data_IF_354373159099
#
_entry.id   IF_354373159099
#
_cell.length_a   1.000
_cell.length_b   1.000
_cell.length_c   1.000
_cell.angle_alpha   90.00
_cell.angle_beta   90.00
_cell.angle_gamma   90.00
#
_symmetry.space_group_name_H-M   'P 1'
#
loop_
_entity.id
_entity.type
_entity.pdbx_description
1 polymer ?
#
# COMPACT_ATOMS: atom_id res chain seq x y z
N UNK A 1 -29.70 -11.34 23.87
CA UNK A 1 -29.26 -12.22 24.11
C UNK A 1 -27.66 -11.08 24.11
N UNK A 2 -27.11 -11.81 24.90
CA UNK A 2 -25.67 -10.55 25.28
C UNK A 2 -24.48 -12.02 24.30
N UNK A 3 -23.88 -11.17 23.81
CA UNK A 3 -23.00 -11.66 22.56
C UNK A 3 -21.90 -12.72 23.53
N UNK A 4 -21.15 -13.57 22.85
CA UNK A 4 -20.42 -14.41 23.93
C UNK A 4 -18.96 -13.48 24.53
N UNK A 5 -18.69 -13.27 25.11
CA UNK A 5 -17.33 -12.36 25.69
C UNK A 5 -16.59 -14.03 25.60
N UNK A 6 -16.36 -14.94 25.10
CA UNK A 6 -15.33 -15.92 25.03
C UNK A 6 -14.11 -16.43 24.13
N UNK A 7 -13.46 -15.80 23.64
CA UNK A 7 -11.86 -16.32 22.77
C UNK A 7 -11.40 -14.19 22.54
N UNK A 8 -10.07 -14.49 23.38
CA UNK A 8 -9.19 -14.22 23.05
C UNK A 8 -8.13 -13.92 24.29
N UNK A 9 -7.58 -15.34 24.84
CA UNK A 9 -6.30 -15.23 25.91
C UNK A 9 -5.22 -14.98 24.56
N UNK A 10 -4.84 -13.81 24.46
CA UNK A 10 -3.35 -13.45 23.79
C UNK A 10 -2.43 -14.60 24.47
N UNK A 11 -2.21 -15.87 24.24
CA UNK A 11 -1.21 -16.57 24.21
C UNK A 11 -0.25 -15.85 22.97
N UNK A 12 0.93 -15.56 23.94
CA UNK A 12 1.99 -15.33 23.38
C UNK A 12 2.62 -16.46 22.24
N UNK A 13 2.36 -16.12 21.18
CA UNK A 13 2.83 -17.08 19.36
C UNK A 13 4.22 -16.86 19.93
N UNK A 14 4.78 -18.28 20.20
CA UNK A 14 6.15 -18.41 20.17
C UNK A 14 6.82 -18.00 18.80
N UNK A 15 7.80 -17.45 18.99
CA UNK A 15 8.37 -17.03 17.66
C UNK A 15 9.81 -17.44 17.01
N UNK A 16 10.22 -18.90 17.04
CA UNK A 16 11.10 -19.75 16.49
C UNK A 16 12.47 -18.88 15.96
N UNK A 17 11.58 -18.64 14.50
CA UNK A 17 12.40 -18.29 13.96
C UNK A 17 13.09 -16.83 13.95
N UNK A 18 12.06 -15.77 14.30
CA UNK A 18 12.45 -14.48 15.48
C UNK A 18 13.41 -14.51 16.05
N UNK A 19 13.12 -15.26 17.28
CA UNK A 19 14.21 -15.81 18.44
C UNK A 19 15.71 -15.95 18.05
N UNK A 20 15.67 -17.18 17.19
CA UNK A 20 16.63 -17.71 16.60
C UNK A 20 17.64 -17.22 16.37
N UNK A 21 16.97 -16.12 15.24
CA UNK A 21 17.62 -15.02 14.15
C UNK A 21 18.01 -14.06 15.37
N UNK A 22 17.49 -13.16 15.64
CA UNK A 22 17.48 -12.26 16.89
C UNK A 22 18.95 -13.05 17.91
N UNK A 23 19.11 -13.86 18.67
CA UNK A 23 19.68 -14.22 19.29
C UNK A 23 21.42 -15.04 18.25
N UNK A 24 21.03 -15.13 17.17
CA UNK A 24 22.68 -15.51 16.29
C UNK A 24 23.25 -14.24 15.04
N UNK A 25 22.25 -13.70 14.49
CA UNK A 25 22.93 -12.93 14.00
C UNK A 25 23.44 -11.75 14.64
N UNK A 26 24.70 -10.83 13.24
CA UNK A 26 25.12 -9.52 14.48
C UNK A 26 24.04 -8.47 14.82
N UNK A 27 24.38 -8.00 15.77
CA UNK A 27 23.51 -7.00 16.36
C UNK A 27 23.95 -5.95 15.69
N UNK A 28 22.49 -5.37 15.00
CA UNK A 28 22.60 -3.36 14.56
C UNK A 28 22.74 -2.50 15.79
N UNK A 29 23.14 -0.98 15.53
CA UNK A 29 23.59 0.19 16.27
C UNK A 29 21.81 0.52 16.48
N UNK A 30 22.28 1.02 17.68
CA UNK A 30 20.81 1.93 18.24
C UNK A 30 19.81 1.51 17.54
N UNK A 31 18.92 2.44 16.41
CA UNK A 31 18.28 2.99 15.70
C UNK A 31 17.68 1.12 14.97
N UNK A 32 18.53 1.17 14.48
CA UNK A 32 18.84 0.11 13.61
C UNK A 32 18.61 -1.73 14.36
N UNK A 33 18.56 -1.50 15.39
CA UNK A 33 18.25 -3.01 16.37
C UNK A 33 17.11 -2.49 16.45
N UNK A 34 16.67 -1.29 17.01
CA UNK A 34 15.38 -1.11 17.36
C UNK A 34 14.17 -1.40 16.30
N UNK A 35 14.02 -1.25 15.14
CA UNK A 35 13.93 -1.66 14.00
C UNK A 35 14.02 -3.07 13.83
N UNK A 36 15.16 -3.59 13.82
CA UNK A 36 15.05 -5.37 13.52
C UNK A 36 14.11 -5.62 15.10
N UNK A 37 14.20 -5.18 15.51
CA UNK A 37 13.48 -6.05 17.04
C UNK A 37 11.86 -5.90 16.96
N UNK A 38 11.69 -4.85 16.43
CA UNK A 38 10.33 -4.61 15.80
C UNK A 38 9.46 -4.35 14.83
N UNK A 39 10.07 -4.91 13.81
CA UNK A 39 9.74 -5.39 12.25
C UNK A 39 9.60 -6.60 12.63
N UNK A 40 10.99 -7.38 12.80
CA UNK A 40 11.17 -8.31 12.71
C UNK A 40 9.89 -9.40 13.53
N UNK A 41 9.17 -8.96 14.75
CA UNK A 41 8.37 -9.54 15.50
C UNK A 41 6.99 -9.59 14.87
N UNK A 42 6.55 -8.38 14.65
CA UNK A 42 5.71 -7.86 13.75
C UNK A 42 5.83 -8.37 12.20
N UNK A 43 6.59 -8.90 11.39
CA UNK A 43 7.01 -9.65 10.20
C UNK A 43 6.51 -11.10 10.88
N UNK A 44 7.52 -11.51 11.76
CA UNK A 44 7.14 -13.03 12.35
C UNK A 44 5.38 -13.18 12.69
N UNK A 45 4.68 -12.58 13.29
CA UNK A 45 3.44 -12.73 13.53
C UNK A 45 2.41 -12.34 12.56
N UNK A 46 2.58 -11.40 11.39
CA UNK A 46 2.16 -12.38 10.60
C UNK A 46 2.35 -12.91 9.05
N UNK A 47 3.57 -13.78 9.20
CA UNK A 47 3.50 -14.68 8.32
C UNK A 47 3.30 -15.77 9.30
N UNK A 48 2.93 -15.93 10.35
CA UNK A 48 2.77 -17.02 10.96
C UNK A 48 1.05 -17.37 11.04
N UNK A 49 0.25 -15.95 11.11
CA UNK A 49 -1.06 -16.35 11.04
C UNK A 49 -1.20 -16.24 9.77
N UNK A 50 -0.57 -15.98 8.55
CA UNK A 50 -0.99 -16.70 7.18
C UNK A 50 -0.41 -17.47 6.96
N UNK A 51 0.05 -18.22 7.73
CA UNK A 51 0.36 -19.98 7.65
C UNK A 51 1.61 -20.54 7.21
N UNK A 52 2.42 -19.36 7.26
CA UNK A 52 3.75 -19.54 6.37
C UNK A 52 4.44 -20.71 7.25
N UNK A 53 5.26 -21.56 6.74
CA UNK A 53 6.01 -22.47 7.18
C UNK A 53 7.39 -21.69 7.98
N UNK A 54 8.06 -22.70 8.79
CA UNK A 54 9.78 -22.13 9.21
C UNK A 54 10.22 -21.68 8.41
N UNK A 55 10.71 -22.45 7.18
CA UNK A 55 11.68 -21.75 6.18
C UNK A 55 11.21 -20.61 5.11
N UNK A 56 9.81 -20.44 4.94
CA UNK A 56 9.55 -19.26 4.50
C UNK A 56 9.54 -18.17 5.65
N UNK A 57 9.32 -18.48 6.54
CA UNK A 57 9.91 -17.33 8.05
C UNK A 57 11.07 -16.89 7.94
N UNK A 58 11.94 -18.01 8.03
CA UNK A 58 13.38 -17.79 8.15
C UNK A 58 13.89 -17.00 6.48
N UNK A 59 13.86 -17.18 5.54
CA UNK A 59 13.66 -16.86 4.62
C UNK A 59 13.66 -14.72 4.05
N UNK A 60 11.98 -15.09 4.70
CA UNK A 60 11.65 -13.23 4.98
C UNK A 60 12.15 -12.51 5.94
N UNK A 61 12.54 -13.48 6.71
CA UNK A 61 13.35 -12.55 7.93
C UNK A 61 14.75 -12.21 7.60
N UNK A 62 15.44 -13.32 7.23
CA UNK A 62 16.79 -12.77 6.88
C UNK A 62 17.11 -11.81 5.56
N UNK A 63 15.52 -11.68 4.52
CA UNK A 63 15.82 -10.58 3.64
C UNK A 63 15.29 -9.06 4.48
N UNK A 64 14.46 -9.12 5.15
CA UNK A 64 14.25 -7.93 6.21
C UNK A 64 15.49 -7.51 6.87
N UNK A 65 16.10 -8.08 7.34
CA UNK A 65 17.22 -7.67 8.57
C UNK A 65 18.34 -7.06 7.49
N UNK A 66 18.76 -8.31 6.20
CA UNK A 66 19.98 -7.95 5.44
C UNK A 66 19.56 -6.32 4.67
N UNK A 67 17.93 -6.36 4.21
CA UNK A 67 18.11 -5.62 2.72
C UNK A 67 17.51 -4.41 2.97
N UNK A 68 16.31 -4.41 4.58
CA UNK A 68 15.68 -3.55 4.65
C UNK A 68 15.81 -2.60 6.06
N UNK A 69 16.35 -3.72 7.10
CA UNK A 69 16.52 -3.00 8.50
C UNK A 69 17.65 -1.84 8.31
N UNK A 70 18.27 -1.78 7.30
CA UNK A 70 19.75 -1.26 7.35
C UNK A 70 19.53 -0.06 7.20
N UNK A 71 18.09 1.24 6.10
CA UNK A 71 18.29 2.14 5.50
C UNK A 71 16.15 2.50 6.19
N UNK A 72 15.98 2.22 7.36
CA UNK A 72 14.69 2.05 7.96
C UNK A 72 14.92 3.58 8.45
N UNK A 73 15.90 4.33 8.83
CA UNK A 73 15.80 5.46 9.23
C UNK A 73 16.11 6.09 10.28
N UNK A 74 15.95 7.13 11.29
CA UNK A 74 16.19 6.72 12.53
C UNK A 74 14.50 6.28 13.30
N UNK A 75 14.96 6.07 15.01
CA UNK A 75 13.68 5.39 15.32
C UNK A 75 12.55 6.25 15.64
N UNK A 76 10.92 6.00 15.78
CA UNK A 76 10.22 7.00 16.26
C UNK A 76 10.75 7.78 17.83
N UNK A 77 10.72 8.59 18.34
CA UNK A 77 10.68 9.35 19.19
C UNK A 77 9.60 10.39 20.13
N UNK A 78 8.99 10.68 18.99
CA UNK A 78 7.93 11.76 19.38
C UNK A 78 6.86 11.84 18.34
N UNK A 79 5.57 12.72 18.03
CA UNK A 79 5.03 12.32 17.16
C UNK A 79 5.52 12.96 15.22
N UNK A 80 6.46 13.44 15.76
CA UNK A 80 7.25 14.32 14.36
C UNK A 80 8.50 13.38 13.95
N UNK A 81 8.04 12.70 13.00
CA UNK A 81 9.06 11.85 12.02
C UNK A 81 9.89 13.00 11.10
N UNK A 82 11.17 12.18 11.56
CA UNK A 82 12.35 12.67 10.68
C UNK A 82 12.50 13.52 9.35
N UNK A 83 11.83 12.26 8.56
CA UNK A 83 11.47 12.34 7.35
C UNK A 83 9.97 11.99 7.42
N UNK A 84 9.41 12.67 6.79
CA UNK A 84 7.83 12.58 6.19
C UNK A 84 7.45 11.65 5.19
N UNK A 85 7.61 10.09 5.24
CA UNK A 85 7.14 9.22 4.28
C UNK A 85 5.70 9.49 4.08
N UNK A 86 5.55 9.15 2.62
CA UNK A 86 3.99 9.53 2.32
C UNK A 86 3.73 7.94 2.29
N UNK A 87 4.61 7.05 2.77
CA UNK A 87 4.13 5.75 3.01
C UNK A 87 2.58 5.58 3.58
N UNK A 88 2.49 5.97 5.15
CA UNK A 88 1.44 6.12 6.05
C UNK A 88 1.18 7.26 6.31
N UNK A 89 -0.61 7.74 6.67
CA UNK A 89 -0.75 9.52 7.44
C UNK A 89 0.01 9.68 8.34
N UNK A 90 0.91 8.50 9.29
CA UNK A 90 1.66 8.83 10.10
C UNK A 90 3.18 8.92 9.73
N UNK A 91 3.64 9.35 8.84
CA UNK A 91 4.87 8.92 7.96
C UNK A 91 5.81 7.98 8.63
N UNK A 92 5.01 6.92 9.23
CA UNK A 92 5.58 5.35 9.30
C UNK A 92 6.22 4.81 7.99
N UNK A 93 7.75 4.75 7.79
CA UNK A 93 8.12 4.24 6.20
C UNK A 93 7.76 3.41 5.96
N UNK A 94 6.90 2.07 6.17
CA UNK A 94 6.76 1.15 5.87
C UNK A 94 4.92 0.44 6.56
N UNK A 95 4.46 -0.10 4.94
CA UNK A 95 3.09 -0.96 5.16
C UNK A 95 2.84 -2.13 4.79
N UNK A 96 2.25 -2.84 5.59
CA UNK A 96 2.14 -4.38 5.32
C UNK A 96 0.82 -4.21 4.45
N UNK A 97 0.92 -5.23 3.68
CA UNK A 97 -0.18 -6.15 3.12
C UNK A 97 -0.89 -7.10 3.03
N UNK A 98 -2.48 -7.74 3.44
CA UNK A 98 -2.92 -9.24 3.71
C UNK A 98 -3.73 -9.39 2.46
N UNK A 99 -2.88 -10.03 1.39
CA UNK A 99 -3.71 -10.41 -0.01
C UNK A 99 -4.10 -11.74 0.17
N UNK A 100 -5.74 -11.82 0.34
CA UNK A 100 -6.86 -12.74 0.99
C UNK A 100 -6.94 -13.14 -0.50
N UNK A 101 -6.78 -14.30 -0.13
CA UNK A 101 -6.60 -15.76 -1.06
C UNK A 101 -8.32 -16.44 -1.24
N UNK A 102 -8.71 -16.94 -2.91
CA UNK A 102 -9.90 -17.32 -3.06
C UNK A 102 -10.03 -19.10 -2.32
N UNK A 103 -11.45 -18.88 -1.73
CA UNK A 103 -11.49 -20.38 -0.68
C UNK A 103 -10.94 -20.55 0.39
N UNK A 104 -10.02 -22.03 0.47
CA UNK A 104 -8.77 -22.41 1.96
C UNK A 104 -7.64 -21.88 1.72
N UNK A 105 -7.32 -20.93 0.23
CA UNK A 105 -5.95 -20.68 0.16
C UNK A 105 -5.25 -19.69 1.27
N UNK A 106 -3.62 -20.02 1.31
CA UNK A 106 -3.41 -19.30 2.25
C UNK A 106 -3.11 -17.90 1.65
N UNK A 107 -2.51 -17.08 2.89
CA UNK A 107 -2.69 -15.52 2.46
C UNK A 107 -1.77 -15.29 1.73
N UNK A 108 -0.77 -14.33 1.16
CA UNK A 108 0.43 -13.92 0.75
C UNK A 108 0.50 -12.64 1.67
N UNK A 109 1.60 -12.21 2.38
CA UNK A 109 2.24 -11.23 3.25
C UNK A 109 3.43 -10.80 2.61
N UNK A 110 2.84 -9.67 2.26
CA UNK A 110 3.75 -8.44 1.38
C UNK A 110 4.28 -6.61 2.57
N UNK A 111 5.00 -6.35 1.87
CA UNK A 111 5.32 -4.66 2.53
C UNK A 111 5.57 -3.90 1.91
N UNK A 112 5.51 -2.98 1.68
CA UNK A 112 6.03 -1.45 0.76
C UNK A 112 6.76 -1.03 2.26
N UNK A 113 7.96 -0.38 1.62
CA UNK A 113 8.97 0.70 2.42
C UNK A 113 9.35 1.95 1.43
N UNK A 114 9.61 2.64 2.29
CA UNK A 114 10.45 4.06 1.81
C UNK A 114 11.74 3.86 2.44
N UNK A 115 12.68 3.57 1.84
CA UNK A 115 13.87 3.43 2.59
C UNK A 115 14.32 5.01 2.79
N UNK A 116 14.85 4.90 4.03
CA UNK A 116 15.53 6.93 4.47
C UNK A 116 16.85 6.75 4.82
N UNK A 117 17.14 7.59 3.96
CA UNK A 117 18.98 7.67 3.79
C UNK A 117 19.16 8.80 5.06
N UNK A 118 20.83 8.60 5.43
CA UNK A 118 20.66 9.64 6.36
C UNK A 118 20.81 10.83 6.13
N UNK A 119 21.18 11.09 4.89
CA UNK A 119 20.83 12.68 4.17
C UNK A 119 19.21 12.68 3.87
N UNK A 120 18.23 12.21 3.95
CA UNK A 120 16.85 12.59 3.65
C UNK A 120 16.97 13.92 3.65
N UNK A 121 16.26 14.38 2.91
CA UNK A 121 15.85 16.09 3.24
C UNK A 121 16.67 16.75 3.04
N UNK A 122 17.69 16.70 3.34
CA UNK A 122 19.22 17.18 3.26
C UNK A 122 19.43 18.05 1.61
N UNK A 123 20.26 19.04 1.21
CA UNK A 123 20.61 19.80 0.09
C UNK A 123 21.38 18.53 -0.86
N UNK A 124 22.16 17.11 0.13
CA UNK A 124 22.47 16.12 -1.28
C UNK A 124 21.24 14.89 -1.31
N UNK A 125 20.08 14.79 -0.57
CA UNK A 125 19.48 14.01 -1.05
C UNK A 125 17.68 14.99 -0.33
N UNK A 126 17.39 15.73 -0.80
CA UNK A 126 15.90 16.49 -1.09
C UNK A 126 15.10 15.59 -0.40
N UNK A 127 14.64 15.25 -1.42
CA UNK A 127 13.79 13.87 -1.97
C UNK A 127 13.97 12.26 -1.03
N UNK A 128 14.99 12.02 -0.95
CA UNK A 128 14.93 10.66 -0.02
C UNK A 128 15.07 9.46 -0.96
N UNK A 129 16.14 9.81 -2.20
CA UNK A 129 16.04 9.03 -3.37
C UNK A 129 17.64 7.95 -2.82
N UNK A 130 18.56 8.72 -2.58
CA UNK A 130 19.73 7.74 -2.07
C UNK A 130 19.40 6.64 -1.95
N UNK A 131 18.59 6.06 -0.55
CA UNK A 131 18.49 4.69 0.14
C UNK A 131 17.67 3.90 -1.14
N UNK A 132 16.89 3.90 -1.39
CA UNK A 132 15.99 3.32 -2.53
C UNK A 132 17.26 3.39 -3.88
N UNK A 133 17.69 4.05 -4.53
CA UNK A 133 18.59 3.57 -4.97
C UNK A 133 19.65 2.95 -5.25
N UNK A 134 20.24 2.80 -4.21
CA UNK A 134 21.19 1.87 -3.18
C UNK A 134 20.44 0.38 -2.89
N UNK A 135 19.50 0.37 -2.33
CA UNK A 135 19.28 -0.82 -2.06
C UNK A 135 18.20 -1.29 -3.41
N UNK A 136 17.77 -1.04 -4.85
CA UNK A 136 17.23 -1.62 -6.18
C UNK A 136 18.68 -1.96 -6.77
N UNK A 137 20.12 -1.45 -6.83
CA UNK A 137 20.95 -2.04 -7.50
C UNK A 137 21.87 -2.89 -6.74
N UNK A 138 21.29 -2.26 -5.29
CA UNK A 138 21.80 -3.68 -4.86
C UNK A 138 21.41 -5.38 -4.74
N UNK A 139 20.02 -5.41 -4.43
CA UNK A 139 19.07 -6.28 -5.23
C UNK A 139 19.32 -7.12 -6.44
N UNK A 140 19.51 -6.01 -7.33
CA UNK A 140 19.83 -6.74 -8.82
C UNK A 140 20.93 -7.18 -8.86
N UNK A 141 22.10 -6.99 -7.76
CA UNK A 141 23.57 -8.17 -8.01
C UNK A 141 22.69 -9.44 -7.32
N UNK A 142 21.95 -9.77 -6.73
CA UNK A 142 21.65 -11.18 -6.01
C UNK A 142 20.49 -11.67 -6.25
N UNK A 143 19.84 -11.00 -6.93
CA UNK A 143 18.28 -11.49 -7.74
C UNK A 143 18.72 -11.35 -9.13
N UNK A 144 19.30 -12.48 -9.86
CA UNK A 144 19.54 -11.89 -11.64
C UNK A 144 18.03 -11.75 -12.55
N UNK A 145 17.30 -12.11 -11.77
CA UNK A 145 15.39 -12.23 -12.45
C UNK A 145 15.04 -10.37 -12.08
N UNK A 146 15.40 -9.81 -11.61
CA UNK A 146 15.71 -8.39 -11.15
C UNK A 146 16.04 -7.47 -11.76
N UNK A 147 15.18 -7.10 -13.03
CA UNK A 147 15.03 -5.89 -14.56
C UNK A 147 14.95 -4.67 -13.81
N UNK A 148 16.20 -3.80 -14.21
CA UNK A 148 16.19 -2.75 -13.62
C UNK A 148 15.78 -1.67 -15.12
N UNK A 149 15.67 -2.10 -16.22
CA UNK A 149 15.41 -1.03 -17.33
C UNK A 149 14.75 -0.06 -17.26
N UNK A 150 13.20 -0.49 -16.82
CA UNK A 150 11.86 0.46 -16.73
C UNK A 150 12.13 1.22 -15.54
N UNK A 151 13.00 0.61 -14.36
CA UNK A 151 13.38 1.52 -13.51
C UNK A 151 14.01 2.76 -13.86
N UNK A 152 15.36 1.97 -14.37
CA UNK A 152 15.95 3.17 -14.67
C UNK A 152 15.62 4.49 -15.47
N UNK A 153 14.48 4.23 -16.61
CA UNK A 153 13.99 4.78 -17.57
C UNK A 153 13.24 5.94 -16.74
N UNK A 154 12.25 5.19 -15.69
CA UNK A 154 11.25 5.96 -15.23
C UNK A 154 11.68 6.78 -14.40
N UNK A 155 13.10 6.75 -13.77
CA UNK A 155 13.96 7.51 -12.73
C UNK A 155 14.53 8.44 -13.60
N UNK A 156 14.65 8.30 -14.60
CA UNK A 156 15.22 9.61 -15.20
C UNK A 156 14.54 10.25 -15.79
N UNK A 157 13.33 9.71 -16.13
CA UNK A 157 11.95 10.65 -16.81
C UNK A 157 11.37 11.32 -15.79
N UNK A 158 11.25 11.08 -14.63
CA UNK A 158 10.23 11.52 -13.57
C UNK A 158 11.18 12.21 -12.64
N UNK A 159 12.76 12.05 -12.38
CA UNK A 159 13.15 12.07 -11.22
C UNK A 159 14.65 12.72 -11.03
N UNK A 160 14.93 12.28 -12.57
CA UNK A 160 16.65 12.55 -12.82
C UNK A 160 16.86 14.00 -13.31
N UNK A 161 18.14 14.01 -14.22
CA UNK A 161 18.38 15.67 -14.08
C UNK A 161 17.54 16.33 -15.62
N UNK A 162 16.95 17.39 -14.61
CA UNK A 162 15.90 18.31 -15.93
C UNK A 162 14.53 18.25 -15.55
N UNK A 163 14.13 17.46 -14.58
CA UNK A 163 12.52 17.27 -13.97
C UNK A 163 12.43 18.02 -12.77
N UNK A 164 11.63 18.93 -12.32
CA UNK A 164 11.19 18.95 -11.78
C UNK A 164 11.66 19.09 -10.06
N UNK A 165 11.92 17.53 -9.63
CA UNK A 165 12.72 16.87 -8.73
C UNK A 165 14.03 17.46 -8.30
N UNK A 166 14.87 17.82 -9.45
CA UNK A 166 16.20 18.52 -9.52
C UNK A 166 16.02 20.09 -9.55
N UNK A 167 14.86 20.76 -10.06
CA UNK A 167 15.07 22.49 -9.86
C UNK A 167 14.37 22.41 -8.78
N UNK A 168 13.50 22.45 -7.62
CA UNK A 168 13.12 22.18 -6.90
C UNK A 168 14.19 22.49 -5.27
N UNK A 169 14.76 21.54 -5.39
CA UNK A 169 16.11 21.48 -4.65
C UNK A 169 16.73 22.71 -3.79
N UNK A 170 16.25 23.61 -4.16
CA UNK A 170 17.12 25.36 -3.63
C UNK A 170 16.40 25.67 -2.57
N UNK A 171 15.16 25.08 -1.63
CA UNK A 171 15.27 25.67 -0.41
C UNK A 171 13.77 25.16 0.12
N UNK A 172 13.32 23.82 -0.42
CA UNK A 172 12.52 22.87 -0.59
C UNK A 172 12.94 21.66 0.22
N UNK A 173 12.49 21.26 1.85
CA UNK A 173 12.32 19.38 1.99
C UNK A 173 11.35 19.10 1.31
N UNK A 174 11.61 18.15 -0.07
CA UNK A 174 10.83 17.36 -0.60
C UNK A 174 9.80 16.64 -0.29
N UNK A 175 8.95 16.23 -0.15
CA UNK A 175 8.14 14.83 0.08
C UNK A 175 8.73 13.80 -0.65
N UNK A 176 8.35 12.53 -0.24
CA UNK A 176 8.66 11.17 -0.94
C UNK A 176 8.34 11.05 -2.12
N UNK A 177 9.10 10.80 -2.95
CA UNK A 177 9.38 10.70 -4.70
C UNK A 177 9.42 9.06 -4.78
N UNK A 178 9.87 8.38 -4.34
CA UNK A 178 10.37 6.82 -4.34
C UNK A 178 9.88 6.15 -3.04
N UNK A 179 9.04 4.77 -3.63
CA UNK A 179 8.92 3.71 -2.53
C UNK A 179 9.09 2.49 -3.07
N UNK A 180 9.30 1.28 -2.34
CA UNK A 180 9.51 -0.07 -2.66
C UNK A 180 8.62 -1.26 -2.07
N UNK A 181 7.58 -1.91 -3.19
CA UNK A 181 7.13 -3.06 -2.32
C UNK A 181 7.88 -4.19 -2.58
N UNK A 182 7.76 -4.88 -1.42
CA UNK A 182 8.92 -6.51 -1.82
C UNK A 182 7.27 -7.35 -1.27
N UNK A 183 7.38 -8.05 -2.72
CA UNK A 183 6.52 -9.18 -2.52
C UNK A 183 7.06 -10.34 -2.12
N UNK A 184 7.37 -11.27 -0.65
CA UNK A 184 7.64 -12.16 -0.77
C UNK A 184 6.64 -13.26 -0.56
N UNK A 185 6.65 -13.72 -1.87
CA UNK A 185 5.76 -14.89 -1.96
C UNK A 185 6.38 -15.89 -2.12
N UNK A 186 5.68 -17.26 -1.57
CA UNK A 186 6.02 -18.61 -0.95
C UNK A 186 7.34 -19.77 -1.85
N UNK A 187 8.08 -18.68 -2.71
CA UNK A 187 9.69 -19.44 -3.37
C UNK A 187 10.10 -18.07 -4.10
N UNK A 188 9.72 -16.92 -4.49
CA UNK A 188 9.96 -15.87 -4.73
C UNK A 188 9.99 -14.57 -4.35
N UNK A 189 10.56 -13.40 -4.49
CA UNK A 189 10.55 -12.02 -4.35
C UNK A 189 9.99 -11.34 -5.55
N UNK A 190 8.75 -10.84 -5.13
CA UNK A 190 8.67 -9.66 -6.28
C UNK A 190 9.15 -8.42 -5.73
N UNK A 191 10.10 -7.63 -6.65
CA UNK A 191 10.12 -6.06 -6.45
C UNK A 191 9.29 -5.47 -7.15
N UNK A 192 8.30 -4.21 -6.77
CA UNK A 192 7.91 -3.08 -7.43
C UNK A 192 8.45 -1.88 -6.69
N UNK A 193 8.61 -0.96 -7.78
CA UNK A 193 8.70 0.45 -7.36
C UNK A 193 7.68 1.52 -7.74
N UNK A 194 8.03 2.72 -6.81
CA UNK A 194 6.58 3.39 -7.28
C UNK A 194 7.32 4.73 -7.32
N UNK A 195 6.76 5.69 -8.55
CA UNK A 195 7.49 6.90 -8.36
C UNK A 195 5.96 8.14 -8.01
N UNK A 196 6.63 8.74 -7.43
CA UNK A 196 5.87 9.93 -7.10
C UNK A 196 6.63 11.43 -7.70
N UNK A 197 5.80 11.96 -9.16
CA UNK A 197 7.07 13.04 -9.53
C UNK A 197 6.22 14.20 -8.44
N UNK A 198 7.82 14.90 -8.63
CA UNK A 198 7.26 16.60 -8.34
C UNK A 198 6.51 17.21 -9.38
N UNK A 199 5.26 17.76 -8.39
CA UNK A 199 3.92 19.04 -9.33
C UNK A 199 4.78 20.06 -9.11
N UNK A 200 4.74 20.72 -10.16
CA UNK A 200 4.89 22.11 -10.34
C UNK A 200 3.54 22.80 -10.73
N UNK A 201 3.42 24.22 -10.47
CA UNK A 201 2.16 25.39 -11.19
C UNK A 201 2.08 24.96 -12.84
N UNK A 202 3.20 24.47 -13.31
CA UNK A 202 3.46 24.34 -14.70
C UNK A 202 2.95 23.02 -14.98
N UNK A 203 3.43 21.79 -14.20
CA UNK A 203 3.46 20.36 -14.62
C UNK A 203 3.25 19.09 -13.48
N UNK A 204 1.81 19.01 -13.45
CA UNK A 204 1.03 17.60 -12.86
C UNK A 204 1.86 16.88 -13.08
N UNK A 205 1.47 15.72 -12.29
CA UNK A 205 2.34 14.58 -11.96
C UNK A 205 1.58 13.62 -13.25
N UNK A 206 0.39 13.51 -13.10
CA UNK A 206 -0.51 13.14 -14.82
C UNK A 206 0.62 13.35 -16.09
N UNK A 207 1.06 14.66 -16.45
CA UNK A 207 1.64 15.08 -18.05
C UNK A 207 3.09 14.31 -17.53
N UNK A 208 3.62 14.50 -16.23
CA UNK A 208 4.98 13.66 -16.31
C UNK A 208 4.88 12.27 -16.93
N UNK A 209 3.97 11.99 -15.85
CA UNK A 209 3.73 10.36 -15.99
C UNK A 209 3.43 9.66 -17.49
N UNK A 210 2.51 10.19 -18.15
CA UNK A 210 1.82 10.02 -19.59
C UNK A 210 3.05 10.51 -20.40
N UNK A 211 4.05 11.58 -20.19
CA UNK A 211 4.99 12.01 -21.12
C UNK A 211 5.96 10.83 -21.53
N UNK A 212 6.07 10.05 -19.85
CA UNK A 212 7.24 9.18 -19.57
C UNK A 212 7.12 8.02 -19.80
N UNK A 213 6.08 7.43 -19.85
CA UNK A 213 5.46 6.27 -20.69
C UNK A 213 5.15 6.43 -22.42
N UNK A 214 4.95 7.46 -23.24
CA UNK A 214 5.60 7.97 -24.29
C UNK A 214 6.67 7.76 -25.25
N UNK A 215 7.84 8.12 -24.22
CA UNK A 215 8.87 7.70 -24.44
C UNK A 215 9.60 6.35 -24.08
N UNK A 216 8.37 5.42 -24.06
CA UNK A 216 9.14 4.19 -24.20
C UNK A 216 9.12 3.73 -25.82
N UNK A 217 10.19 3.18 -25.96
CA UNK A 217 10.38 2.43 -27.56
C UNK A 217 9.44 0.98 -27.93
N UNK A 218 8.87 1.14 -26.89
CA UNK A 218 7.95 -0.38 -26.99
C UNK A 218 6.80 -0.40 -26.85
N UNK A 219 5.60 -0.36 -27.48
CA UNK A 219 4.33 -1.68 -27.22
C UNK A 219 2.90 -1.20 -27.31
N UNK A 220 2.14 -1.46 -27.50
CA UNK A 220 0.64 -0.73 -27.44
C UNK A 220 0.45 -0.27 -26.75
N UNK A 221 0.01 1.36 -26.80
CA UNK A 221 -0.63 2.34 -25.88
C UNK A 221 -2.25 2.35 -25.44
N UNK A 222 -2.55 1.43 -26.15
CA UNK A 222 -4.32 0.55 -26.13
C UNK A 222 -4.79 1.43 -25.24
N UNK A 223 -4.33 1.00 -23.77
CA UNK A 223 -5.16 0.85 -22.76
C UNK A 223 -4.74 2.34 -21.56
N UNK A 224 -3.72 3.20 -22.25
CA UNK A 224 -3.01 3.86 -21.77
C UNK A 224 -3.97 5.23 -22.56
N UNK A 225 -4.30 5.20 -24.00
CA UNK A 225 -5.03 6.35 -24.90
C UNK A 225 -6.26 5.85 -24.36
N UNK A 226 -7.44 5.00 -23.85
CA UNK A 226 -8.51 4.81 -23.33
C UNK A 226 -8.15 5.67 -21.82
N UNK A 227 -7.06 5.17 -20.96
CA UNK A 227 -7.35 5.81 -19.54
C UNK A 227 -7.39 7.50 -20.40
N UNK A 228 -6.27 8.46 -21.10
CA UNK A 228 -6.14 9.19 -21.62
C UNK A 228 -7.43 10.06 -21.62
N UNK A 229 -8.27 8.91 -23.05
CA UNK A 229 -9.52 9.82 -23.29
C UNK A 229 -10.52 9.76 -21.87
N UNK A 230 -10.44 8.59 -21.27
CA UNK A 230 -11.55 8.56 -19.84
C UNK A 230 -11.04 10.06 -19.24
N UNK A 231 -10.00 10.20 -18.76
CA UNK A 231 -9.47 11.45 -17.99
C UNK A 231 -9.79 12.50 -18.70
N UNK A 232 -10.24 12.26 -19.67
CA UNK A 232 -10.39 14.15 -20.46
C UNK A 232 -11.53 14.31 -20.79
N UNK A 233 -12.08 13.18 -21.47
CA UNK A 233 -13.74 13.47 -22.33
C UNK A 233 -15.12 13.05 -21.32
N UNK A 234 -14.51 11.90 -20.33
CA UNK A 234 -15.95 11.64 -18.84
C UNK A 234 -16.02 12.28 -18.56
N UNK A 235 -17.61 12.73 -17.67
CA UNK A 235 -17.81 13.51 -16.72
C UNK A 235 -17.12 13.20 -14.95
N UNK A 236 -16.96 12.05 -14.81
CA UNK A 236 -16.40 11.65 -13.63
C UNK A 236 -15.47 11.21 -13.68
N UNK A 237 -14.49 11.02 -15.37
CA UNK A 237 -12.89 10.85 -15.40
C UNK A 237 -12.22 11.85 -15.11
N UNK A 238 -12.92 13.30 -15.49
CA UNK A 238 -12.38 14.45 -15.76
C UNK A 238 -12.18 14.80 -13.74
N UNK A 239 -12.53 14.36 -12.83
CA UNK A 239 -12.60 14.10 -11.22
C UNK A 239 -11.52 13.46 -10.69
N UNK A 240 -10.35 12.66 -11.45
CA UNK A 240 -9.28 11.97 -11.03
C UNK A 240 -8.33 12.95 -11.06
N UNK A 241 -6.77 12.24 -10.13
CA UNK A 241 -5.83 13.28 -10.50
C UNK A 241 -5.07 12.05 -10.39
N UNK A 242 -4.26 11.49 -11.12
CA UNK A 242 -3.12 10.79 -11.24
C UNK A 242 -1.89 11.73 -10.40
N UNK A 243 -1.37 10.66 -9.76
CA UNK A 243 -0.13 11.25 -8.88
C UNK A 243 0.55 9.84 -8.97
N UNK A 244 1.05 8.84 -9.28
CA UNK A 244 1.76 7.94 -8.82
C UNK A 244 1.97 6.83 -9.96
N UNK A 245 3.15 6.61 -10.60
CA UNK A 245 3.47 5.51 -11.09
C UNK A 245 4.05 4.27 -10.45
N UNK A 246 3.54 3.05 -10.48
CA UNK A 246 4.34 1.88 -10.05
C UNK A 246 4.81 0.93 -11.11
N UNK A 247 5.43 0.41 -11.00
CA UNK A 247 6.17 -0.99 -12.19
C UNK A 247 6.69 -1.86 -11.41
N UNK A 248 6.38 -3.13 -12.15
CA UNK A 248 7.30 -4.47 -11.67
C UNK A 248 8.71 -4.40 -12.28
N UNK A 249 9.76 -4.35 -11.65
CA UNK A 249 10.98 -5.00 -11.85
C UNK A 249 11.25 -6.23 -12.84
N UNK A 250 10.80 -6.50 -13.45
CA UNK A 250 10.78 -7.37 -14.63
C UNK A 250 10.82 -7.39 -15.81
N UNK A 251 11.03 -7.83 -16.58
CA UNK A 251 10.87 -7.53 -17.98
C UNK A 251 10.59 -6.93 -18.67
N UNK A 252 10.54 -5.39 -19.75
CA UNK A 252 9.57 -4.44 -19.67
C UNK A 252 8.50 -4.79 -20.89
N UNK A 253 8.32 -6.34 -21.68
CA UNK A 253 6.99 -7.01 -22.16
C UNK A 253 6.54 -8.00 -20.65
N UNK A 254 7.12 -8.14 -19.63
CA UNK A 254 5.89 -8.74 -18.81
C UNK A 254 5.60 -8.02 -17.70
N UNK A 255 6.11 -6.86 -17.27
CA UNK A 255 5.91 -6.08 -16.51
C UNK A 255 4.35 -5.34 -16.84
N UNK A 256 4.11 -4.22 -15.60
CA UNK A 256 2.90 -3.37 -15.47
C UNK A 256 3.09 -2.21 -15.63
N UNK A 257 2.23 -1.34 -15.91
CA UNK A 257 2.60 0.39 -15.69
C UNK A 257 1.19 0.48 -14.86
N UNK A 258 1.04 0.82 -13.67
CA UNK A 258 -0.12 1.35 -12.90
C UNK A 258 -0.37 2.60 -12.60
N UNK A 259 -1.33 3.46 -12.91
CA UNK A 259 -0.65 4.50 -12.90
C UNK A 259 -2.01 4.91 -11.59
N UNK A 260 -1.74 5.32 -10.14
CA UNK A 260 -3.24 5.54 -9.16
C UNK A 260 -3.11 7.12 -9.30
N UNK A 261 -4.32 6.82 -9.02
CA UNK A 261 -5.30 8.66 -9.12
C UNK A 261 -6.47 8.39 -8.04
N UNK A 262 -6.44 9.73 -7.72
CA UNK A 262 -7.30 9.86 -6.78
C UNK A 262 -8.62 11.02 -6.96
N UNK A 263 -9.68 10.82 -6.58
CA UNK A 263 -10.83 12.09 -6.42
C UNK A 263 -11.52 12.17 -4.96
N UNK A 264 -11.39 12.97 -4.61
CA UNK A 264 -12.77 13.99 -3.47
C UNK A 264 -14.22 12.93 -3.94
N UNK A 265 -14.10 12.37 -4.77
CA UNK A 265 -15.62 11.79 -4.97
C UNK A 265 -15.70 10.81 -4.30
N UNK A 266 -16.74 9.87 -3.60
CA UNK A 266 -16.80 9.03 -2.93
C UNK A 266 -17.69 8.17 -3.21
N UNK A 267 -19.33 9.15 -3.62
CA UNK A 267 -20.50 7.60 -4.16
C UNK A 267 -20.25 6.59 -4.88
N UNK A 268 -20.95 5.41 -4.27
CA UNK A 268 -20.38 4.44 -5.23
C UNK A 268 -20.85 4.30 -6.57
N UNK A 269 -21.84 4.93 -6.70
CA UNK A 269 -22.19 5.19 -8.23
C UNK A 269 -20.81 6.03 -9.24
N UNK A 270 -20.01 6.81 -8.69
CA UNK A 270 -18.70 7.11 -8.87
C UNK A 270 -17.75 6.25 -8.88
N UNK A 271 -17.25 5.30 -7.95
CA UNK A 271 -16.61 4.07 -7.70
C UNK A 271 -17.18 3.32 -8.68
N UNK A 272 -18.32 2.95 -9.10
CA UNK A 272 -18.69 1.73 -10.29
C UNK A 272 -18.02 2.58 -11.92
N UNK A 273 -18.50 3.88 -11.77
CA UNK A 273 -18.39 4.36 -13.28
C UNK A 273 -16.89 4.42 -13.68
N UNK A 274 -15.62 4.38 -12.37
CA UNK A 274 -14.55 4.36 -12.59
C UNK A 274 -13.70 3.16 -13.08
N UNK A 275 -14.68 2.47 -11.97
CA UNK A 275 -14.44 0.84 -12.17
C UNK A 275 -14.52 0.50 -13.95
N UNK A 276 -15.28 0.62 -14.18
CA UNK A 276 -16.17 0.21 -15.70
C UNK A 276 -15.50 1.18 -16.80
N UNK A 277 -14.74 2.30 -16.56
CA UNK A 277 -13.47 3.09 -16.98
C UNK A 277 -14.86 3.74 -18.02
N UNK A 278 -15.85 3.98 -17.19
CA UNK A 278 -17.26 4.54 -18.05
C UNK A 278 -18.00 4.27 -19.17
N UNK A 279 -18.04 2.45 -18.94
CA UNK A 279 -18.61 1.46 -19.25
C UNK A 279 -17.50 0.40 -20.60
N UNK A 280 -16.45 0.94 -20.63
CA UNK A 280 -15.49 0.30 -21.74
C UNK A 280 -15.75 -0.91 -21.01
N UNK A 281 -15.24 -1.33 -19.60
CA UNK A 281 -15.14 -2.65 -19.02
C UNK A 281 -16.67 -3.40 -18.60
N UNK A 282 -16.60 -4.41 -19.38
CA UNK A 282 -18.16 -4.55 -19.39
C UNK A 282 -18.51 -6.15 -18.69
N UNK A 283 -19.11 -6.80 -18.28
CA UNK A 283 -19.52 -7.74 -17.34
C UNK A 283 -19.25 -7.61 -16.10
N UNK A 284 -19.06 -6.49 -15.45
CA UNK A 284 -18.36 -6.34 -13.94
C UNK A 284 -19.55 -6.42 -12.92
N UNK A 285 -20.72 -6.88 -13.50
CA UNK A 285 -21.97 -6.07 -13.11
C UNK A 285 -22.21 -6.97 -11.50
N UNK A 286 -22.45 -8.00 -11.27
CA UNK A 286 -22.05 -8.77 -10.13
C UNK A 286 -21.55 -8.82 -9.14
N UNK A 287 -20.09 -8.73 -9.40
CA UNK A 287 -19.14 -8.28 -8.92
C UNK A 287 -19.00 -6.70 -8.36
N UNK A 288 -19.64 -6.01 -9.01
CA UNK A 288 -19.48 -4.74 -8.79
C UNK A 288 -21.09 -4.25 -7.38
N UNK A 289 -22.10 -5.21 -7.37
CA UNK A 289 -22.47 -5.33 -6.64
C UNK A 289 -22.08 -6.09 -5.34
N UNK A 290 -21.08 -7.20 -5.09
CA UNK A 290 -20.51 -7.62 -4.23
C UNK A 290 -19.32 -6.49 -3.66
N UNK A 291 -19.05 -5.72 -4.36
CA UNK A 291 -18.05 -4.77 -3.71
C UNK A 291 -18.53 -3.33 -3.18
N UNK A 292 -20.55 -3.32 -3.52
CA UNK A 292 -20.88 -2.36 -2.95
C UNK A 292 -21.65 -2.82 -1.64
N UNK A 293 -21.87 -4.18 -1.39
CA UNK A 293 -22.22 -4.68 -0.04
C UNK A 293 -20.83 -4.85 0.58
N UNK A 294 -19.83 -5.21 -0.09
CA UNK A 294 -18.06 -4.96 0.97
C UNK A 294 -17.62 -3.09 1.27
N UNK A 295 -18.34 -2.32 0.53
CA UNK A 295 -17.83 -1.16 0.79
C UNK A 295 -19.09 -0.54 2.12
N UNK A 296 -20.34 -1.00 2.20
CA UNK A 296 -21.29 -0.93 2.89
C UNK A 296 -20.76 -1.06 4.19
N UNK A 297 -20.55 -2.78 4.59
CA UNK A 297 -19.79 -3.43 5.38
C UNK A 297 -18.77 -2.76 6.08
N UNK A 298 -17.63 -2.52 5.32
CA UNK A 298 -16.64 -2.26 5.76
C UNK A 298 -16.29 -0.50 6.18
N UNK A 299 -17.16 0.12 5.43
CA UNK A 299 -16.86 1.60 5.97
C UNK A 299 -18.54 1.94 7.41
N UNK A 300 -19.43 0.72 7.55
CA UNK A 300 -20.09 0.77 8.69
C UNK A 300 -21.39 1.85 8.04
N UNK A 301 -21.76 1.73 6.84
CA UNK A 301 -22.74 2.24 6.03
C UNK A 301 -24.18 1.94 6.32
N UNK A 302 -25.26 2.59 6.22
CA UNK A 302 -26.79 1.86 5.80
C UNK A 302 -26.66 0.87 4.91
N UNK A 303 -27.16 -0.54 4.86
CA UNK A 303 -27.42 -1.38 3.45
C UNK A 303 -28.37 -0.80 2.58
N UNK A 304 -29.00 0.14 3.19
CA UNK A 304 -29.85 0.80 1.94
C UNK A 304 -29.71 2.24 1.82
N UNK A 305 -28.50 2.47 2.13
CA UNK A 305 -28.04 3.61 1.56
C UNK A 305 -27.79 4.01 -0.07
N UNK A 306 -28.41 4.91 -0.78
CA UNK A 306 -28.31 5.36 -2.29
C UNK A 306 -26.80 4.98 -2.34
N UNK A 307 -26.66 4.20 -3.78
CA UNK A 307 -25.15 4.59 -4.67
C UNK A 307 -24.46 6.46 -4.69
N UNK A 308 -25.30 7.25 -4.84
CA UNK A 308 -25.12 8.08 -5.12
C UNK A 308 -24.69 8.91 -3.74
N UNK A 309 -24.96 8.77 -3.04
CA UNK A 309 -24.82 9.12 -1.24
C UNK A 309 -23.62 9.28 -1.69
N UNK A 310 -22.64 10.42 -1.15
CA UNK A 310 -21.36 10.75 -0.74
C UNK A 310 -20.85 10.46 0.37
N UNK A 311 -19.37 9.89 0.93
CA UNK A 311 -19.34 9.78 2.11
C UNK A 311 -18.94 11.20 2.81
N UNK A 312 -18.66 11.44 4.13
CA UNK A 312 -18.63 12.66 5.36
C UNK A 312 -17.00 13.46 4.25
N UNK A 313 -17.48 14.43 4.07
CA UNK A 313 -16.08 14.93 3.68
C UNK A 313 -15.14 15.26 4.59
N UNK A 314 -14.00 14.26 4.49
CA UNK A 314 -12.79 14.58 5.33
C UNK A 314 -11.79 15.35 5.18
N UNK A 315 -10.94 16.47 6.04
CA UNK A 315 -9.99 17.33 5.57
C UNK A 315 -8.77 16.71 5.43
N UNK A 316 -8.46 15.80 4.64
CA UNK A 316 -7.42 15.27 4.90
C UNK A 316 -6.62 14.84 3.33
N UNK A 317 -5.29 15.14 3.07
CA UNK A 317 -4.64 15.34 1.67
C UNK A 317 -5.11 13.74 0.94
N UNK A 318 -4.95 12.54 1.45
CA UNK A 318 -4.93 11.27 1.87
C UNK A 318 -6.54 10.72 1.46
N UNK A 319 -7.68 11.55 1.70
CA UNK A 319 -8.72 11.15 2.13
C UNK A 319 -9.65 11.44 0.20
N UNK A 320 -10.72 10.83 0.19
CA UNK A 320 -11.48 10.69 -0.73
C UNK A 320 -10.91 9.12 -1.24
N UNK A 321 -11.58 8.46 -2.77
CA UNK A 321 -11.46 7.16 -3.14
C UNK A 321 -9.97 7.08 -4.24
N UNK A 322 -9.57 6.28 -3.62
CA UNK A 322 -8.12 5.97 -4.55
C UNK A 322 -8.10 4.46 -5.48
N UNK A 323 -8.10 5.19 -6.87
CA UNK A 323 -7.69 3.54 -7.79
C UNK A 323 -6.74 3.53 -8.29
N UNK A 324 -5.99 2.48 -8.86
CA UNK A 324 -5.33 2.41 -9.79
C UNK A 324 -5.22 1.56 -11.31
N UNK A 325 -5.10 2.12 -12.77
CA UNK A 325 -5.22 1.71 -13.74
C UNK A 325 -3.83 0.75 -14.04
N UNK A 326 -3.87 -0.37 -14.70
CA UNK A 326 -3.14 -0.87 -15.30
C UNK A 326 -2.87 -0.80 -16.79
N UNK A 327 -2.40 -0.17 -16.85
CA UNK A 327 -1.95 0.07 -18.80
C UNK A 327 -0.59 -0.67 -19.15
N UNK A 328 -0.78 -1.90 -18.48
CA UNK A 328 0.88 -2.37 -18.93
C UNK A 328 0.37 -2.66 -20.64
N UNK A 329 1.33 -3.37 -20.82
CA UNK A 329 1.79 -3.92 -22.73
C UNK A 329 0.42 -4.64 -23.45
N UNK A 330 0.38 -5.54 -22.08
CA UNK A 330 -0.74 -6.78 -22.71
C UNK A 330 -2.19 -6.51 -22.10
N UNK A 331 -2.29 -5.13 -22.64
CA UNK A 331 -4.20 -5.27 -22.10
C UNK A 331 -4.31 -4.02 -23.01
N UNK A 332 -5.50 -4.58 -23.80
CA UNK A 332 -5.92 -3.42 -24.57
C UNK A 332 -6.99 -2.60 -24.10
N UNK A 333 -7.33 -2.94 -22.90
CA UNK A 333 -7.98 -1.67 -22.27
C UNK A 333 -7.71 -1.74 -20.49
N UNK A 334 -8.04 -0.72 -20.33
CA UNK A 334 -6.92 -0.78 -18.79
C UNK A 334 -7.90 -1.40 -18.00
N UNK A 335 -7.03 -2.35 -16.82
CA UNK A 335 -7.86 -2.78 -15.69
C UNK A 335 -7.52 -2.01 -14.24
N UNK A 336 -8.81 -1.90 -13.80
CA UNK A 336 -9.03 -1.29 -12.74
C UNK A 336 -8.81 -1.58 -11.70
N UNK A 337 -8.33 -0.83 -10.32
CA UNK A 337 -8.32 -1.42 -9.15
C UNK A 337 -8.81 -0.33 -8.23
N UNK A 338 -10.02 -0.53 -7.16
CA UNK A 338 -10.13 0.74 -5.88
C UNK A 338 -9.46 0.21 -4.92
N UNK A 339 -9.24 0.97 -4.06
CA UNK A 339 -8.98 1.58 -2.98
C UNK A 339 -10.15 2.04 -1.70
N UNK A 340 -10.85 0.97 -0.93
CA UNK A 340 -11.52 1.43 0.16
C UNK A 340 -10.82 1.95 1.22
N UNK A 341 -11.03 3.52 1.18
CA UNK A 341 -10.05 4.32 2.33
C UNK A 341 -10.59 4.20 3.85
N UNK A 342 -10.80 2.63 4.25
CA UNK A 342 -10.84 2.66 5.79
C UNK A 342 -10.46 3.46 7.01
N UNK A 343 -9.26 3.82 6.57
CA UNK A 343 -8.70 4.83 8.23
C UNK A 343 -9.31 6.25 7.78
N UNK A 344 -9.92 6.81 6.77
CA UNK A 344 -10.71 8.00 7.36
C UNK A 344 -12.35 7.78 7.16
N UNK A 345 -12.67 6.62 7.05
CA UNK A 345 -14.39 6.72 6.63
C UNK A 345 -15.17 5.20 7.60
N UNK A 346 -13.94 4.65 7.99
CA UNK A 346 -14.52 3.56 8.86
C UNK A 346 -14.83 4.38 10.61
N UNK A 347 -15.68 3.31 11.25
CA UNK A 347 -15.73 3.91 12.98
C UNK A 347 -14.87 3.88 13.40
N UNK A 348 -14.00 2.94 13.58
CA UNK A 348 -12.75 2.16 13.74
C UNK A 348 -12.11 0.33 13.46
N UNK A 349 -10.96 0.34 13.58
CA UNK A 349 -10.54 -0.83 13.41
C UNK A 349 -11.08 -2.10 13.16
N UNK A 350 -11.87 -2.05 14.19
CA UNK A 350 -11.69 -3.15 14.76
C UNK A 350 -13.65 -3.40 13.58
N UNK A 351 -14.32 -2.24 13.83
CA UNK A 351 -15.58 -2.63 12.54
C UNK A 351 -15.47 -2.78 11.10
N UNK A 352 -14.22 -1.77 11.03
CA UNK A 352 -13.81 -2.40 9.43
C UNK A 352 -13.84 -3.65 9.63
N UNK A 353 -12.76 -4.72 9.87
CA UNK A 353 -12.06 -5.38 10.26
C UNK A 353 -13.63 -6.50 10.23
N UNK A 354 -14.46 -6.39 10.66
CA UNK A 354 -15.38 -7.44 11.25
C UNK A 354 -16.43 -7.21 10.00
N UNK A 355 -16.48 -5.87 9.33
CA UNK A 355 -16.96 -5.91 7.84
C UNK A 355 -16.47 -6.66 7.29
N UNK A 356 -15.30 -6.62 6.66
CA UNK A 356 -14.31 -7.64 6.19
C UNK A 356 -14.62 -8.57 5.88
N UNK A 357 -14.37 -9.14 7.17
CA UNK A 357 -14.80 -10.76 7.56
C UNK A 357 -15.89 -11.27 7.20
N UNK A 358 -17.34 -10.30 7.72
CA UNK A 358 -18.50 -11.07 7.59
C UNK A 358 -18.41 -11.37 5.84
N UNK A 359 -18.03 -10.10 5.11
CA UNK A 359 -18.48 -10.58 3.83
C UNK A 359 -17.22 -11.46 3.45
N UNK A 360 -16.23 -12.05 4.15
CA UNK A 360 -15.08 -12.98 3.40
C UNK A 360 -16.24 -14.72 4.00
N UNK A 361 -16.87 -14.73 5.19
CA UNK A 361 -17.09 -15.71 5.66
C UNK A 361 -18.97 -15.99 4.61
N UNK A 362 -19.44 -15.21 4.18
CA UNK A 362 -20.76 -15.06 3.49
C UNK A 362 -20.17 -15.63 2.08
N UNK A 363 -19.25 -15.16 1.60
CA UNK A 363 -18.76 -15.57 0.64
C UNK A 363 -17.91 -16.95 0.65
N UNK A 364 -17.99 -17.82 1.96
CA UNK A 364 -16.55 -19.03 2.03
C UNK A 364 -15.17 -19.10 1.94
N UNK A 365 -14.86 -18.02 2.11
CA UNK A 365 -13.72 -17.19 2.26
C UNK A 365 -12.79 -17.03 3.61
N UNK A 366 -13.98 -17.06 4.66
CA UNK A 366 -13.48 -16.75 5.78
C UNK A 366 -12.13 -17.46 6.81
N UNK A 367 -11.56 -18.45 6.45
CA UNK A 367 -10.63 -19.44 6.87
C UNK A 367 -9.92 -18.36 7.43
N UNK A 368 -9.41 -17.74 6.89
CA UNK A 368 -8.42 -16.48 7.87
C UNK A 368 -8.96 -15.64 8.85
N UNK A 369 -9.75 -16.02 8.87
CA UNK A 369 -10.74 -14.45 9.72
C UNK A 369 -9.96 -14.42 11.31
N UNK A 370 -10.30 -15.18 11.87
CA UNK A 370 -9.37 -15.30 13.16
C UNK A 370 -7.86 -15.12 12.98
N UNK A 371 -7.15 -15.36 12.01
CA UNK A 371 -6.01 -15.42 12.25
C UNK A 371 -5.45 -13.67 12.03
N UNK A 372 -6.45 -13.35 11.01
CA UNK A 372 -6.16 -11.73 10.37
C UNK A 372 -6.54 -11.08 11.57
N UNK A 373 -7.42 -11.01 12.48
CA UNK A 373 -8.01 -10.42 14.27
C UNK A 373 -6.85 -10.42 14.77
N UNK A 374 -6.45 -11.52 15.07
CA UNK A 374 -5.04 -11.73 15.66
C UNK A 374 -3.58 -11.01 15.34
N UNK A 375 -3.67 -10.95 14.05
CA UNK A 375 -2.63 -10.29 13.23
C UNK A 375 -2.94 -8.61 13.66
N UNK A 376 -3.80 -8.26 13.38
CA UNK A 376 -4.37 -6.57 13.85
C UNK A 376 -3.96 -6.19 15.26
N UNK A 377 -4.35 -7.38 16.31
CA UNK A 377 -3.95 -7.38 17.66
C UNK A 377 -2.80 -7.17 18.00
N UNK A 378 -2.11 -7.75 17.28
CA UNK A 378 -0.43 -7.80 17.65
C UNK A 378 0.28 -6.39 16.88
N UNK A 379 -0.31 -5.88 15.65
CA UNK A 379 0.23 -4.35 15.43
C UNK A 379 -0.50 -4.01 16.03
N UNK A 380 -1.54 -3.66 17.07
CA UNK A 380 -2.23 -2.69 17.55
C UNK A 380 -1.98 -2.77 19.21
N UNK A 381 -1.84 -1.10 19.90
CA UNK A 381 -1.40 -0.93 21.26
C UNK A 381 -2.61 -2.21 21.46
N UNK A 382 -2.78 -2.50 22.88
CA UNK A 382 -3.79 -3.30 23.67
C UNK A 382 -4.88 -2.65 23.86
N UNK A 383 -5.85 -3.16 23.01
CA UNK A 383 -7.21 -2.61 23.51
C UNK A 383 -7.96 -1.28 22.61
N UNK A 384 -6.96 -0.89 21.80
CA UNK A 384 -6.87 0.28 20.54
C UNK A 384 -7.75 -0.16 19.31
N UNK A 385 -8.45 -1.45 19.13
CA UNK A 385 -8.94 -1.67 17.85
C UNK A 385 -10.12 -0.89 17.77
N UNK A 386 -11.06 -0.88 18.86
CA UNK A 386 -12.41 -0.28 18.87
C UNK A 386 -12.20 0.54 19.01
N UNK A 387 -11.47 1.54 19.10
CA UNK A 387 -11.03 3.18 20.03
C UNK A 387 -10.42 3.62 18.90
N UNK A 388 -9.84 3.47 17.69
CA UNK A 388 -9.01 3.72 17.03
C UNK A 388 -8.80 3.75 15.67
N UNK A 389 -8.80 4.16 14.62
CA UNK A 389 -8.27 4.07 13.56
C UNK A 389 -6.94 4.16 12.73
N UNK A 390 -7.03 3.80 11.58
CA UNK A 390 -5.38 4.10 11.11
C UNK A 390 -5.15 3.03 10.88
N UNK A 391 -5.03 2.00 11.63
CA UNK A 391 -4.27 0.51 11.80
C UNK A 391 -4.19 -0.03 10.12
N UNK A 392 -5.56 0.03 9.89
CA UNK A 392 -6.19 -0.80 8.38
C UNK A 392 -6.22 0.67 7.42
N UNK A 393 -5.22 0.92 6.65
CA UNK A 393 -5.08 1.93 5.84
C UNK A 393 -6.13 1.48 4.48
N UNK A 394 -6.63 0.76 3.92
CA UNK A 394 -6.98 0.61 2.45
C UNK A 394 -7.60 -1.21 2.77
N UNK A 395 -8.90 -1.15 1.99
CA UNK A 395 -8.73 -2.49 1.44
C UNK A 395 -8.78 -2.47 -0.16
N UNK A 396 -8.26 -2.92 -0.96
CA UNK A 396 -7.82 -2.77 -2.31
C UNK A 396 -9.16 -3.81 -3.13
N UNK A 397 -9.79 -3.74 -3.92
CA UNK A 397 -10.90 -4.25 -4.82
C UNK A 397 -10.43 -4.28 -6.18
N UNK A 398 -10.45 -5.36 -6.37
CA UNK A 398 -10.46 -5.76 -8.37
C UNK A 398 -11.27 -6.92 -8.33
N UNK A 399 -12.42 -6.37 -9.11
CA UNK A 399 -13.55 -7.08 -9.93
C UNK A 399 -12.98 -8.80 -10.65
N UNK A 400 -13.39 -9.98 -10.27
CA UNK A 400 -12.23 -10.63 -11.30
C UNK A 400 -13.32 -12.04 -11.16
N UNK A 401 -14.44 -11.60 -13.09
CA UNK A 401 -15.28 -12.32 -13.05
C UNK A 401 -16.63 -11.78 -12.21
N UNK A 402 -16.94 -13.04 -11.45
CA UNK A 402 -18.10 -12.67 -10.87
C UNK A 402 -17.63 -12.46 -9.29
N UNK A 403 -16.25 -12.60 -8.87
CA UNK A 403 -15.95 -12.57 -7.65
C UNK A 403 -14.82 -11.08 -7.14
N UNK A 404 -14.28 -11.56 -6.03
CA UNK A 404 -13.40 -10.13 -5.60
C UNK A 404 -12.13 -10.41 -5.70
N UNK A 405 -10.77 -9.87 -5.78
CA UNK A 405 -9.73 -10.12 -5.66
C UNK A 405 -9.36 -8.82 -3.94
N UNK A 406 -9.39 -9.40 -3.04
CA UNK A 406 -9.19 -8.63 -2.03
C UNK A 406 -7.48 -8.49 -1.31
N UNK A 407 -7.26 -6.76 -1.30
CA UNK A 407 -6.07 -7.10 -0.26
C UNK A 407 -5.89 -6.06 1.06
N UNK A 408 -5.69 -6.04 2.16
CA UNK A 408 -5.35 -5.49 3.01
C UNK A 408 -4.90 -4.55 3.67
N UNK A 409 -4.56 -2.95 3.57
CA UNK A 409 -3.26 -2.49 4.08
C UNK A 409 -2.92 -1.87 5.03
N UNK A 410 -2.13 -2.60 5.83
CA UNK A 410 -1.59 -2.35 7.27
C UNK A 410 -1.01 -1.19 7.78
N UNK A 411 -0.84 0.20 8.33
CA UNK A 411 -0.60 0.98 8.69
C UNK A 411 0.26 0.24 10.39
N UNK A 412 1.65 0.30 10.71
CA UNK A 412 1.84 -0.06 12.09
C UNK A 412 1.46 1.32 12.93
N UNK A 413 1.26 2.26 12.76
CA UNK A 413 1.68 3.33 12.67
C UNK A 413 2.84 4.13 13.91
N UNK A 414 3.75 3.82 13.87
CA UNK A 414 4.35 3.99 14.78
C UNK A 414 4.72 5.54 15.29
N UNK A 415 4.76 6.68 14.68
CA UNK A 415 4.73 7.57 14.93
C UNK A 415 3.31 7.99 16.05
N UNK A 416 1.97 7.73 15.58
CA UNK A 416 1.03 7.85 16.13
C UNK A 416 0.47 7.76 17.71
N UNK A 417 1.32 6.60 17.96
CA UNK A 417 1.27 6.13 19.55
C UNK A 417 1.94 7.35 20.53
N UNK A 418 2.33 8.03 20.17
CA UNK A 418 3.22 9.35 20.78
C UNK A 418 2.08 10.12 20.93
N UNK A 419 1.73 10.48 20.45
CA UNK A 419 0.08 11.64 19.86
C UNK A 419 -0.84 11.10 21.09
N UNK A 420 -1.45 9.80 21.62
CA UNK A 420 -2.13 9.58 22.19
C UNK A 420 -2.18 9.73 23.40
N UNK A 421 -1.27 10.48 23.92
CA UNK A 421 -0.27 10.56 25.78
C UNK A 421 -1.19 12.18 25.63
N UNK A 422 -1.16 13.19 24.90
CA UNK A 422 -1.32 14.63 25.12
C UNK A 422 -2.86 15.27 25.07
N UNK A 423 -3.95 14.00 25.36
CA UNK A 423 -4.81 14.72 25.49
C UNK A 423 -5.52 14.26 27.24
N UNK A 424 -4.68 14.12 27.83
CA UNK A 424 -4.95 13.49 29.40
C UNK A 424 -4.64 15.22 30.54
N UNK A 425 -3.77 15.76 29.72
CA UNK A 425 -3.36 17.09 30.67
C UNK A 425 -4.05 18.38 29.93
N UNK A 426 -5.40 18.44 30.35
CA UNK A 426 -6.08 20.10 30.18
C UNK A 426 -6.94 20.00 31.04
#
# INVERSE_FOLDING_TARGET
MSPPQTLLRTHEIAQPAWETLYKWLPPFSEDKDWWWKTLGQQLTTLLTQANYDLNEQYEALLFLYRWVIPDMGPRPRSTVAPWKSFMTDDHSPIEYSWKWSFGSKKPEIRYAIEPISPLAGSMQDPFNQAATQTLMRNLAKVMPELDLTWYDHFWRELLGPGTPATSTSGGATGSSTMFVALEMLRDHLFVKVYFIPVETPELSAWHQINRAIKSLECQSLGALNHMESYLSNHDDGCRLRPFMLAIDCVTPKASRLKIYARSAQTSFRFIRNVMTVGGLRTGLDRSLDNFSDLWKRTLGLDPNSSPETELLTVNHPTSGAVFHFDVGPKSPIPDVKAYIPVRHYARNDLEAALGLLGYLEDHGRGHYSQSYLRALHALAPPGSLGQTIGLQTYFAVACQGDDLSLTSYLSPQFYAVFGSHETDTS
#
